data_IF_308346734344
#
_entry.id   IF_308346734344
#
_cell.length_a   1.000
_cell.length_b   1.000
_cell.length_c   1.000
_cell.angle_alpha   90.00
_cell.angle_beta   90.00
_cell.angle_gamma   90.00
#
_symmetry.space_group_name_H-M   'P 1'
#
loop_
_entity.id
_entity.type
_entity.pdbx_description
1 polymer ?
#
# COMPACT_ATOMS: atom_id res chain seq x y z
N UNK A 1 -3.08 17.79 -16.46
CA UNK A 1 -3.49 16.66 -15.24
C UNK A 1 -2.43 15.89 -15.05
N UNK A 2 -1.14 15.94 -13.98
CA UNK A 2 0.12 15.13 -14.00
C UNK A 2 -0.93 13.75 -13.54
N UNK A 3 -0.28 12.84 -14.04
CA UNK A 3 -0.54 11.26 -13.53
C UNK A 3 0.16 11.36 -12.20
N UNK A 4 -0.52 11.08 -11.04
CA UNK A 4 0.35 10.49 -10.20
C UNK A 4 0.24 9.17 -9.89
N UNK A 5 1.49 8.38 -10.73
CA UNK A 5 1.96 7.26 -10.90
C UNK A 5 1.91 6.47 -9.62
N UNK A 6 1.41 5.64 -9.38
CA UNK A 6 1.17 5.20 -7.72
C UNK A 6 2.33 4.40 -7.78
N UNK A 7 2.15 4.26 -6.31
CA UNK A 7 3.14 2.91 -5.79
C UNK A 7 2.46 1.85 -5.61
N UNK A 8 3.34 0.52 -6.05
CA UNK A 8 2.59 -0.68 -6.13
C UNK A 8 3.26 -1.75 -5.33
N UNK A 9 2.68 -2.39 -4.31
CA UNK A 9 3.42 -3.03 -3.52
C UNK A 9 1.99 -4.55 -2.96
N UNK A 10 3.00 -5.36 -2.24
CA UNK A 10 1.94 -6.16 -1.44
C UNK A 10 2.64 -7.64 -2.08
N UNK A 11 2.13 -9.03 -2.01
CA UNK A 11 2.51 -10.13 -2.29
C UNK A 11 1.69 -10.51 -3.73
N UNK A 12 3.33 -10.66 -4.64
CA UNK A 12 2.88 -11.15 -6.25
C UNK A 12 3.00 -12.37 -6.41
N UNK A 13 3.34 -13.79 -5.49
CA UNK A 13 3.42 -15.08 -5.26
C UNK A 13 4.01 -15.18 -6.69
N UNK A 14 5.46 -14.85 -6.69
CA UNK A 14 6.09 -15.18 -8.32
C UNK A 14 8.10 -14.23 -7.48
N UNK A 15 8.90 -14.99 -7.86
CA UNK A 15 9.88 -14.85 -7.27
C UNK A 15 10.39 -14.70 -9.34
N UNK A 16 10.97 -12.92 -8.76
CA UNK A 16 11.42 -12.51 -10.22
C UNK A 16 12.82 -12.91 -10.61
N UNK A 17 14.09 -12.73 -9.31
CA UNK A 17 15.55 -13.45 -9.95
C UNK A 17 15.19 -15.05 -9.43
N UNK A 18 15.71 -16.03 -10.24
CA UNK A 18 15.64 -17.25 -9.24
C UNK A 18 16.92 -17.80 -8.73
N UNK A 19 17.73 -16.77 -8.74
CA UNK A 19 18.83 -17.17 -7.75
C UNK A 19 19.36 -16.27 -7.00
N UNK A 20 18.42 -15.34 -6.89
CA UNK A 20 19.03 -14.31 -5.86
C UNK A 20 17.54 -14.19 -4.77
N UNK A 21 16.36 -14.58 -5.30
CA UNK A 21 15.15 -14.08 -4.74
C UNK A 21 14.39 -15.46 -4.46
N UNK A 22 15.68 -16.55 -4.03
CA UNK A 22 14.41 -18.29 -4.16
C UNK A 22 16.72 -19.23 -3.04
N UNK A 23 15.97 -19.31 -2.37
CA UNK A 23 16.26 -20.32 -1.40
C UNK A 23 15.97 -21.80 -1.16
N UNK A 24 16.77 -23.05 -1.96
CA UNK A 24 17.88 -23.34 -2.59
C UNK A 24 17.80 -22.61 -4.07
N UNK A 25 18.84 -21.49 -4.73
CA UNK A 25 18.68 -21.16 -6.03
C UNK A 25 18.16 -22.08 -7.06
N UNK A 26 17.08 -21.79 -7.36
CA UNK A 26 16.31 -22.33 -8.48
C UNK A 26 17.23 -22.34 -10.62
N UNK A 27 17.74 -23.66 -10.68
CA UNK A 27 17.79 -23.27 -11.96
C UNK A 27 17.22 -23.35 -13.20
N UNK A 28 15.67 -23.41 -12.66
CA UNK A 28 14.95 -22.95 -13.68
C UNK A 28 14.33 -21.72 -14.06
N UNK A 29 14.12 -21.57 -14.99
CA UNK A 29 13.71 -20.25 -15.91
C UNK A 29 12.44 -19.66 -14.86
N UNK A 30 12.52 -18.13 -14.38
CA UNK A 30 11.41 -17.53 -14.14
C UNK A 30 9.73 -18.14 -14.40
N UNK A 31 9.24 -18.15 -13.55
CA UNK A 31 7.75 -18.22 -14.11
C UNK A 31 7.02 -17.80 -14.76
N UNK A 32 5.75 -17.91 -15.83
CA UNK A 32 5.17 -16.97 -16.57
C UNK A 32 4.83 -16.03 -15.80
N UNK A 33 4.18 -15.63 -14.56
CA UNK A 33 3.78 -14.66 -13.80
C UNK A 33 4.87 -13.74 -13.66
N UNK A 34 6.54 -14.21 -13.73
CA UNK A 34 7.64 -13.36 -12.55
C UNK A 34 7.96 -12.46 -14.36
N UNK A 35 7.71 -13.40 -15.51
CA UNK A 35 8.11 -12.75 -16.76
C UNK A 35 7.28 -11.70 -17.32
N UNK A 36 5.90 -11.87 -16.80
CA UNK A 36 4.54 -10.65 -17.37
C UNK A 36 5.16 -9.70 -16.38
N UNK A 37 4.62 -10.13 -15.37
CA UNK A 37 5.15 -8.24 -14.12
C UNK A 37 6.83 -7.73 -14.64
N UNK A 38 7.63 -9.10 -14.75
CA UNK A 38 8.93 -7.90 -15.20
C UNK A 38 8.66 -7.08 -16.58
N UNK A 39 7.83 -7.72 -17.46
CA UNK A 39 7.53 -7.21 -18.89
C UNK A 39 6.66 -5.99 -18.55
N UNK A 40 5.63 -5.85 -17.73
CA UNK A 40 4.75 -4.79 -17.53
C UNK A 40 5.53 -3.97 -17.00
N UNK A 41 6.45 -4.43 -15.45
CA UNK A 41 7.25 -3.31 -14.86
C UNK A 41 8.42 -1.79 -16.00
N UNK A 42 8.87 -3.07 -16.89
CA UNK A 42 9.72 -2.55 -17.81
C UNK A 42 9.25 -1.72 -18.67
N UNK A 43 7.85 -1.91 -19.25
CA UNK A 43 6.95 -0.88 -20.19
C UNK A 43 6.60 0.14 -19.87
N UNK A 44 5.97 -0.11 -18.52
CA UNK A 44 5.29 1.51 -17.57
C UNK A 44 6.54 2.46 -16.57
N UNK A 45 7.91 1.95 -16.93
CA UNK A 45 9.40 2.29 -16.48
C UNK A 45 9.07 2.28 -14.33
N UNK A 46 8.90 0.93 -14.31
CA UNK A 46 8.07 0.57 -12.63
C UNK A 46 9.95 -0.06 -12.36
N UNK A 47 10.48 0.17 -11.34
CA UNK A 47 11.32 -0.53 -10.19
C UNK A 47 11.28 -1.04 -8.76
N UNK A 48 11.87 -2.00 -8.73
CA UNK A 48 11.95 -2.93 -7.68
C UNK A 48 12.60 -2.37 -6.80
N UNK A 49 11.75 -1.55 -5.55
CA UNK A 49 12.62 -1.05 -4.81
C UNK A 49 13.60 -1.43 -4.04
N UNK A 50 13.80 -2.83 -3.59
CA UNK A 50 14.73 -3.22 -2.62
C UNK A 50 15.41 -4.05 -3.73
N UNK A 51 15.53 -4.61 -5.14
CA UNK A 51 16.40 -5.02 -5.78
C UNK A 51 17.30 -3.46 -6.29
N UNK A 52 16.96 -2.54 -6.41
CA UNK A 52 17.61 -1.35 -6.98
C UNK A 52 18.86 -1.24 -5.68
N UNK A 53 18.16 -1.00 -4.92
CA UNK A 53 19.33 -0.61 -3.22
C UNK A 53 19.95 -1.69 -3.06
N UNK A 54 19.70 -3.42 -2.97
CA UNK A 54 20.58 -4.95 -2.75
C UNK A 54 21.00 -5.37 -3.72
N UNK A 55 21.09 -4.87 -4.85
CA UNK A 55 21.23 -5.37 -5.76
C UNK A 55 22.20 -7.25 -5.78
N UNK A 56 22.47 -7.47 -4.63
CA UNK A 56 23.13 -8.62 -4.93
C UNK A 56 22.98 -9.43 -3.62
N UNK A 57 22.00 -8.73 -2.77
CA UNK A 57 21.68 -9.51 -1.63
C UNK A 57 20.42 -10.61 -1.36
N UNK A 58 20.85 -11.78 -0.83
CA UNK A 58 19.74 -12.56 -0.66
C UNK A 58 19.32 -12.44 0.18
N UNK A 59 17.86 -12.24 0.45
CA UNK A 59 17.04 -11.92 1.75
C UNK A 59 15.69 -12.23 1.20
N UNK A 60 14.55 -12.81 2.00
CA UNK A 60 13.25 -14.11 1.60
C UNK A 60 12.15 -13.01 2.72
N UNK A 61 11.25 -13.03 2.18
CA UNK A 61 9.61 -12.98 2.67
C UNK A 61 9.11 -13.90 2.91
N UNK A 62 8.89 -15.04 2.45
CA UNK A 62 7.93 -16.39 2.26
C UNK A 62 9.27 -17.61 2.76
N UNK A 63 8.68 -18.48 3.64
CA UNK A 63 8.75 -20.01 4.04
C UNK A 63 7.97 -20.76 3.50
N UNK A 64 8.54 -21.72 2.57
CA UNK A 64 7.61 -22.91 2.44
C UNK A 64 8.33 -24.25 3.09
N UNK A 65 7.37 -24.29 4.18
CA UNK A 65 7.35 -25.63 4.62
C UNK A 65 7.62 -27.03 4.32
N UNK A 66 6.75 -27.19 2.86
CA UNK A 66 6.70 -28.56 1.77
C UNK A 66 7.54 -28.46 1.28
N UNK A 67 8.04 -27.47 0.91
CA UNK A 67 9.54 -27.23 -0.28
C UNK A 67 10.62 -27.46 0.42
N UNK A 68 10.76 -26.92 1.70
CA UNK A 68 12.17 -26.43 2.49
C UNK A 68 12.85 -25.29 1.80
N UNK A 69 11.78 -24.56 1.30
CA UNK A 69 12.31 -22.92 0.35
C UNK A 69 12.31 -21.79 0.85
N UNK A 70 13.14 -20.81 1.06
CA UNK A 70 12.80 -19.59 1.12
C UNK A 70 12.73 -18.63 -0.27
N UNK A 71 12.18 -17.96 -0.62
CA UNK A 71 11.12 -17.02 -1.78
C UNK A 71 11.15 -15.35 -1.18
N UNK A 72 11.78 -14.61 -2.32
CA UNK A 72 11.01 -13.62 -2.04
C UNK A 72 9.62 -12.98 -3.13
N UNK A 73 8.52 -13.03 -2.65
CA UNK A 73 7.54 -12.42 -3.50
C UNK A 73 6.63 -11.58 -3.30
N UNK A 74 7.00 -10.85 -1.94
CA UNK A 74 6.85 -9.54 -1.75
C UNK A 74 7.52 -8.45 -2.46
N UNK A 75 7.14 -7.30 -2.84
CA UNK A 75 7.76 -6.20 -3.69
C UNK A 75 7.12 -5.05 -3.23
N UNK A 76 7.78 -3.69 -3.44
CA UNK A 76 7.45 -2.70 -3.64
C UNK A 76 8.28 -2.15 -4.93
N UNK A 77 7.14 -1.98 -6.30
CA UNK A 77 7.65 -0.96 -7.46
C UNK A 77 6.97 0.40 -7.79
N UNK A 78 7.73 0.78 -7.45
CA UNK A 78 7.90 2.70 -7.86
C UNK A 78 8.15 2.71 -9.49
N UNK A 79 7.98 4.01 -10.00
CA UNK A 79 8.26 5.02 -10.99
C UNK A 79 9.63 5.23 -10.81
N UNK A 80 10.12 4.89 -12.62
CA UNK A 80 12.12 4.88 -11.65
C UNK A 80 12.13 6.53 -11.78
N UNK A 81 11.79 7.21 -12.19
CA UNK A 81 11.28 8.61 -12.07
C UNK A 81 11.08 9.19 -10.24
N UNK A 82 11.25 8.24 -9.82
CA UNK A 82 11.01 8.70 -8.11
C UNK A 82 11.63 7.72 -7.15
N UNK A 83 13.00 7.09 -7.87
CA UNK A 83 13.71 6.06 -6.88
C UNK A 83 14.41 7.37 -6.36
N UNK A 84 14.45 7.95 -7.02
CA UNK A 84 15.59 9.23 -5.77
C UNK A 84 14.99 9.68 -4.85
N UNK A 85 13.44 9.73 -3.86
CA UNK A 85 13.45 9.69 -3.05
C UNK A 85 13.24 8.34 -1.90
N UNK A 86 13.88 7.47 -2.59
CA UNK A 86 13.66 6.41 -1.70
C UNK A 86 15.40 6.26 -0.47
N UNK A 87 14.96 6.04 0.50
CA UNK A 87 16.29 6.25 1.33
C UNK A 87 16.91 5.20 1.60
N UNK A 88 16.03 3.91 2.14
CA UNK A 88 16.18 2.68 2.81
C UNK A 88 14.96 1.76 2.27
N UNK A 89 15.45 0.27 1.48
CA UNK A 89 14.26 -0.68 1.57
C UNK A 89 15.56 -1.77 2.99
N UNK A 90 14.20 -2.38 3.59
CA UNK A 90 14.67 -3.15 4.52
C UNK A 90 13.09 -4.52 4.98
N UNK A 91 13.96 -5.69 4.60
CA UNK A 91 13.15 -6.35 4.68
C UNK A 91 13.26 -7.24 6.66
N UNK A 92 11.63 -6.86 7.13
CA UNK A 92 11.49 -7.21 8.49
C UNK A 92 11.68 -8.73 8.62
N UNK A 93 12.32 -9.19 9.61
CA UNK A 93 12.72 -10.75 9.37
C UNK A 93 11.81 -11.13 10.51
N UNK A 94 11.25 -10.37 11.35
CA UNK A 94 9.79 -10.99 12.58
C UNK A 94 9.25 -10.68 12.11
N UNK A 95 8.77 -10.19 10.86
CA UNK A 95 7.55 -10.59 10.21
C UNK A 95 7.81 -10.62 8.66
N UNK A 96 8.96 -11.15 8.29
CA UNK A 96 9.19 -11.72 6.93
C UNK A 96 8.81 -10.47 6.15
N UNK A 97 8.62 -9.13 6.26
CA UNK A 97 7.76 -8.43 5.63
C UNK A 97 8.43 -6.92 4.84
N UNK A 98 8.59 -6.76 3.84
CA UNK A 98 8.80 -5.29 3.61
C UNK A 98 8.97 -3.74 4.59
N UNK A 99 9.90 -3.34 4.78
CA UNK A 99 9.58 -2.59 5.69
C UNK A 99 10.34 -1.04 4.78
N UNK A 100 10.12 0.09 4.28
CA UNK A 100 10.68 0.93 3.65
C UNK A 100 10.64 2.26 3.99
N UNK A 101 11.58 2.83 4.18
CA UNK A 101 11.54 4.35 4.69
C UNK A 101 12.23 5.06 3.40
N UNK A 102 11.06 5.87 2.97
CA UNK A 102 11.66 6.90 2.29
C UNK A 102 11.77 8.32 2.95
N UNK A 103 11.95 9.06 2.25
CA UNK A 103 12.29 10.65 2.07
C UNK A 103 10.67 11.23 2.30
N UNK A 104 10.20 11.56 3.49
CA UNK A 104 9.48 12.08 3.73
C UNK A 104 7.58 12.06 2.48
N UNK A 105 7.78 10.89 2.00
CA UNK A 105 6.20 10.59 1.57
C UNK A 105 4.96 10.50 2.70
N UNK A 106 5.24 9.76 3.43
CA UNK A 106 4.67 9.82 4.80
C UNK A 106 3.85 10.85 4.78
N UNK A 107 4.46 12.25 5.44
CA UNK A 107 4.04 13.19 5.89
C UNK A 107 3.26 13.52 4.67
N UNK A 108 4.01 13.62 3.61
CA UNK A 108 3.05 14.27 2.28
C UNK A 108 1.50 13.29 1.82
N UNK A 109 1.88 12.05 2.01
CA UNK A 109 0.48 11.31 1.59
C UNK A 109 -0.20 12.05 2.53
N UNK A 110 0.14 11.53 3.90
CA UNK A 110 -0.85 12.14 5.26
C UNK A 110 -1.33 13.46 4.99
N UNK A 111 -0.26 14.44 4.36
CA UNK A 111 -1.18 15.72 4.50
C UNK A 111 -1.79 15.51 2.90
N UNK A 112 -1.56 15.11 2.22
CA UNK A 112 -2.77 14.99 1.40
C UNK A 112 -3.43 14.33 0.86
N UNK A 113 -3.73 13.17 1.90
CA UNK A 113 -5.15 12.34 2.22
C UNK A 113 -5.51 12.77 3.37
N UNK A 114 -5.16 13.65 4.26
CA UNK A 114 -6.12 14.57 5.35
C UNK A 114 -6.63 15.90 4.61
N UNK A 115 -6.15 16.82 3.98
CA UNK A 115 -6.38 17.42 2.64
C UNK A 115 -7.43 16.92 1.87
N UNK A 116 -7.44 15.71 1.88
CA UNK A 116 -8.58 15.28 0.76
C UNK A 116 -9.79 14.54 1.44
N UNK A 117 -9.47 14.65 3.04
CA UNK A 117 -10.45 14.10 3.95
C UNK A 117 -11.17 15.12 5.04
N UNK A 118 -10.67 16.53 5.00
CA UNK A 118 -10.89 17.59 4.95
C UNK A 118 -11.82 18.08 4.27
N UNK A 119 -13.13 17.95 4.75
CA UNK A 119 -14.66 18.37 4.18
C UNK A 119 -14.43 20.25 4.15
N UNK A 120 -13.92 20.07 3.37
CA UNK A 120 -13.65 22.33 3.04
C UNK A 120 -15.26 22.81 3.39
N UNK A 121 -16.02 21.67 2.62
CA UNK A 121 -17.80 22.57 2.73
C UNK A 121 -18.53 21.46 3.03
N UNK A 122 -20.17 21.55 3.60
CA UNK A 122 -20.95 20.92 3.49
C UNK A 122 -22.35 21.69 3.14
N UNK A 123 -23.00 20.94 2.26
CA UNK A 123 -24.54 22.05 1.63
C UNK A 123 -25.32 20.98 2.34
N UNK A 124 -26.66 22.39 3.35
CA UNK A 124 -27.22 21.87 4.34
C UNK A 124 -28.74 21.28 3.50
N UNK A 125 -29.50 20.45 4.31
CA UNK A 125 -31.04 20.41 3.70
C UNK A 125 -31.73 21.38 2.27
N UNK A 126 -31.32 23.01 3.29
CA UNK A 126 -32.05 24.25 2.37
C UNK A 126 -30.93 24.58 1.10
N UNK A 127 -29.83 23.72 0.50
CA UNK A 127 -28.78 24.00 -0.32
C UNK A 127 -28.06 24.93 -0.12
N UNK A 128 -27.84 25.06 1.27
CA UNK A 128 -27.06 26.66 1.56
C UNK A 128 -25.25 25.91 2.04
N UNK A 129 -24.45 26.39 1.22
CA UNK A 129 -23.13 25.88 1.58
C UNK A 129 -22.48 26.52 3.09
N UNK A 130 -21.96 25.54 3.84
CA UNK A 130 -21.31 25.87 4.69
C UNK A 130 -19.77 25.45 4.82
N UNK A 131 -18.71 26.59 5.32
CA UNK A 131 -17.56 26.43 5.11
C UNK A 131 -16.71 26.27 6.98
N UNK A 132 -17.77 26.35 7.64
CA UNK A 132 -17.21 26.86 9.13
C UNK A 132 -17.39 25.25 10.09
N UNK A 133 -16.31 24.99 10.76
CA UNK A 133 -15.79 23.54 10.94
C UNK A 133 -16.86 23.09 12.11
N UNK A 134 -17.43 24.24 12.89
CA UNK A 134 -17.99 23.69 13.91
C UNK A 134 -19.83 23.49 13.47
N UNK A 135 -20.00 23.98 12.49
CA UNK A 135 -21.70 24.20 11.77
C UNK A 135 -21.03 22.60 10.95
N UNK A 136 -20.16 22.71 10.05
CA UNK A 136 -20.03 20.85 9.27
C UNK A 136 -20.06 19.88 10.66
N UNK A 137 -19.37 19.64 11.37
CA UNK A 137 -19.45 18.72 12.26
C UNK A 137 -20.40 18.77 13.27
N UNK A 138 -21.59 19.74 13.55
CA UNK A 138 -22.90 19.44 14.21
C UNK A 138 -23.61 18.69 13.01
N UNK A 139 -23.46 19.16 11.71
CA UNK A 139 -24.39 18.34 10.76
C UNK A 139 -24.27 16.95 10.59
N UNK A 140 -22.75 16.65 10.57
CA UNK A 140 -22.14 14.94 10.84
C UNK A 140 -22.78 14.34 12.02
N UNK A 141 -22.87 15.36 13.14
CA UNK A 141 -23.36 14.44 14.54
C UNK A 141 -24.64 14.15 14.12
N UNK A 142 -25.19 14.86 13.12
CA UNK A 142 -27.14 15.29 13.28
C UNK A 142 -26.92 13.82 12.48
N UNK A 143 -26.29 13.73 11.12
CA UNK A 143 -26.51 12.77 10.36
C UNK A 143 -26.25 10.90 10.61
N UNK A 144 -25.23 11.41 11.55
CA UNK A 144 -24.96 10.15 12.02
C UNK A 144 -25.88 9.01 13.18
N UNK A 145 -26.50 10.32 14.06
CA UNK A 145 -27.46 10.36 15.24
C UNK A 145 -28.67 9.52 14.49
N UNK A 146 -29.15 9.81 13.19
CA UNK A 146 -30.37 9.39 12.45
C UNK A 146 -29.79 8.45 11.81
N UNK A 147 -28.59 7.95 11.11
CA UNK A 147 -28.35 6.83 10.75
C UNK A 147 -28.60 5.65 11.64
N UNK A 148 -27.95 6.03 12.90
CA UNK A 148 -28.23 4.67 13.88
C UNK A 148 -28.93 4.80 14.73
N UNK A 149 -30.20 5.41 14.85
CA UNK A 149 -31.48 5.51 15.45
C UNK A 149 -32.72 4.84 14.55
N UNK A 150 -32.24 3.86 13.38
CA UNK A 150 -33.30 2.85 12.78
C UNK A 150 -32.78 1.72 13.35
N UNK A 151 -31.49 1.33 14.10
CA UNK A 151 -30.82 0.32 14.11
C UNK A 151 -30.44 -0.17 15.52
N UNK A 152 -31.68 0.25 16.33
CA UNK A 152 -31.41 0.00 17.86
C UNK A 152 -32.63 -1.03 18.20
N UNK A 153 -32.97 -1.96 18.30
CA UNK A 153 -33.97 -2.83 19.16
C UNK A 153 -34.70 -2.28 20.05
N UNK A 154 -35.67 -1.98 20.27
CA UNK A 154 -36.27 -1.50 21.87
C UNK A 154 -36.16 -2.96 22.64
N UNK A 155 -35.57 -3.69 22.84
CA UNK A 155 -35.52 -4.78 23.75
C UNK A 155 -33.71 -4.69 23.99
N UNK A 156 -33.20 -3.70 24.30
CA UNK A 156 -32.20 -4.10 25.19
C UNK A 156 -32.49 -3.24 26.77
N UNK A 157 -33.30 -3.96 27.31
CA UNK A 157 -33.43 -4.39 28.60
C UNK A 157 -33.89 -5.10 29.42
N UNK A 158 -33.52 -6.37 28.84
CA UNK A 158 -33.80 -7.42 29.78
C UNK A 158 -32.17 -7.88 30.13
N UNK A 159 -30.99 -8.02 30.84
CA UNK A 159 -30.24 -8.95 31.56
C UNK A 159 -29.22 -8.24 32.28
#
# INVERSE_FOLDING_TARGET
MASEDPFVGGDFNCHLNPFLDKFPPGINPPSKQARVLNSICNDIGYSDVWRELHPTDSEFTFFSAPHESHTRIDYLFIPCSKMFLVLSCTIDRSCMSLVINLVDILPILLKKRADSQIIVSITDANNVRSFDAKTINKEFALLYSNLYKSEQPDNALAL
#
